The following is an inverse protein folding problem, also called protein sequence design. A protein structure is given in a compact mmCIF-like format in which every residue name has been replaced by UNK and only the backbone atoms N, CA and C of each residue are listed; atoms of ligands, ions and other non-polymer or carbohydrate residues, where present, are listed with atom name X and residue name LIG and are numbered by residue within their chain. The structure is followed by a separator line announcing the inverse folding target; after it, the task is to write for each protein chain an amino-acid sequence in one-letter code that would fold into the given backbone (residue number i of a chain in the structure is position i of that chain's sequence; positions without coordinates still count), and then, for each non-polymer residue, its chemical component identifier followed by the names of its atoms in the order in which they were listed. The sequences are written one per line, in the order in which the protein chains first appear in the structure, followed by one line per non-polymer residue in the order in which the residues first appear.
data_IF_758547096518
#
_entry.id   IF_758547096518
#
_cell.length_a   1.000
_cell.length_b   1.000
_cell.length_c   1.000
_cell.angle_alpha   90.00
_cell.angle_beta   90.00
_cell.angle_gamma   90.00
#
_symmetry.space_group_name_H-M   'P 1'
#
loop_
_entity.id
_entity.type
_entity.pdbx_description
1 polymer ?
#
# COMPACT_ATOMS: atom_id res chain seq x y z
N UNK A 1 19.32 46.71 6.85
CA UNK A 1 18.42 47.22 8.23
C UNK A 1 17.80 48.06 6.79
N UNK A 2 16.54 47.72 6.73
CA UNK A 2 15.19 48.93 6.16
C UNK A 2 13.66 48.27 6.79
N UNK A 3 13.76 48.18 7.83
CA UNK A 3 11.83 48.12 8.45
C UNK A 3 11.47 49.12 7.40
N UNK A 4 10.07 48.99 7.16
CA UNK A 4 9.07 49.67 7.13
C UNK A 4 7.70 49.44 7.08
N UNK A 5 7.55 50.56 8.30
CA UNK A 5 6.20 49.99 9.25
C UNK A 5 5.14 51.02 8.38
N UNK A 6 3.84 50.08 7.95
CA UNK A 6 2.63 50.87 7.55
C UNK A 6 1.43 51.15 8.79
N UNK A 7 1.31 51.76 9.05
CA UNK A 7 0.24 51.86 10.14
C UNK A 7 -1.60 51.93 9.81
N UNK A 8 -1.71 51.25 10.12
CA UNK A 8 -3.29 51.47 10.91
C UNK A 8 -4.27 52.42 9.96
N UNK A 9 -5.44 51.82 9.72
CA UNK A 9 -6.86 52.54 9.81
C UNK A 9 -7.82 51.46 9.77
N UNK A 10 -8.72 52.13 10.52
CA UNK A 10 -10.20 51.60 11.21
C UNK A 10 -11.28 50.92 10.32
N UNK A 11 -12.06 50.32 10.35
CA UNK A 11 -13.43 49.97 10.29
C UNK A 11 -14.31 49.70 9.04
N UNK A 12 -14.43 48.07 9.63
CA UNK A 12 -15.61 47.42 9.10
C UNK A 12 -17.23 48.61 9.19
N UNK A 13 -18.13 48.46 8.28
CA UNK A 13 -18.82 47.23 7.92
C UNK A 13 -19.16 46.85 6.30
N UNK A 14 -20.09 46.01 6.43
CA UNK A 14 -21.12 45.78 6.06
C UNK A 14 -21.86 44.37 5.13
N UNK A 15 -22.70 43.88 5.67
CA UNK A 15 -23.55 42.79 5.05
C UNK A 15 -22.85 41.26 4.76
N UNK A 16 -23.25 40.57 5.77
CA UNK A 16 -23.38 39.50 5.37
C UNK A 16 -24.01 38.86 3.91
N UNK A 17 -23.38 37.95 3.53
CA UNK A 17 -23.74 37.10 2.17
C UNK A 17 -23.12 35.83 3.13
N UNK A 18 -23.92 35.07 3.32
CA UNK A 18 -24.10 33.58 3.47
C UNK A 18 -23.82 32.99 2.44
N UNK A 19 -22.79 32.39 1.76
CA UNK A 19 -23.16 31.56 0.40
C UNK A 19 -23.18 30.47 1.24
N UNK A 20 -24.85 30.19 1.10
CA UNK A 20 -25.00 28.89 1.18
C UNK A 20 -24.34 28.12 0.51
N UNK A 21 -23.40 26.96 1.17
CA UNK A 21 -22.18 26.14 0.09
C UNK A 21 -24.14 25.06 -0.15
N UNK A 22 -23.82 25.00 -1.33
CA UNK A 22 -24.70 24.21 -1.72
C UNK A 22 -24.35 22.34 -1.30
N UNK A 23 -24.66 22.65 -0.46
CA UNK A 23 -25.02 20.54 0.46
C UNK A 23 -26.25 20.39 -0.73
N UNK A 24 -26.21 19.13 -1.51
CA UNK A 24 -27.20 17.76 -1.72
C UNK A 24 -27.03 17.78 -3.27
N UNK A 25 -25.92 16.71 -3.63
CA UNK A 25 -26.30 16.42 -5.09
C UNK A 25 -25.18 14.96 -5.48
N UNK A 26 -25.12 14.45 -4.33
CA UNK A 26 -24.59 12.55 -4.26
C UNK A 26 -25.18 11.76 -5.75
N UNK A 27 -25.28 12.50 -6.90
CA UNK A 27 -26.09 11.87 -7.59
C UNK A 27 -24.91 12.31 -9.72
N UNK A 28 -24.25 12.23 -9.66
CA UNK A 28 -22.99 12.56 -11.19
C UNK A 28 -22.15 11.98 -11.12
N UNK A 29 -21.42 11.18 -10.18
CA UNK A 29 -20.19 10.77 -9.99
C UNK A 29 -20.20 9.11 -11.22
N UNK A 30 -21.19 8.70 -11.81
CA UNK A 30 -21.50 7.52 -12.48
C UNK A 30 -21.57 8.33 -13.53
N UNK A 31 -21.89 9.36 -14.01
CA UNK A 31 -21.80 9.71 -15.20
C UNK A 31 -20.74 10.69 -15.78
N UNK A 32 -20.28 11.14 -15.02
CA UNK A 32 -18.44 11.68 -15.01
C UNK A 32 -17.82 10.87 -15.47
N UNK A 33 -17.47 9.31 -14.31
CA UNK A 33 -16.98 8.43 -15.06
C UNK A 33 -17.08 7.70 -16.39
N UNK A 34 -18.32 7.16 -16.63
CA UNK A 34 -18.56 7.00 -18.12
C UNK A 34 -17.52 7.89 -19.21
N UNK A 35 -18.30 9.26 -18.98
CA UNK A 35 -17.43 10.05 -19.69
C UNK A 35 -15.69 10.42 -19.68
N UNK A 36 -15.24 9.86 -18.90
CA UNK A 36 -13.92 9.59 -18.66
C UNK A 36 -13.52 8.42 -19.55
N UNK A 37 -14.15 7.47 -19.24
CA UNK A 37 -13.52 6.15 -20.07
C UNK A 37 -13.79 6.17 -21.43
N UNK A 38 -14.72 7.13 -22.19
CA UNK A 38 -15.29 6.98 -23.37
C UNK A 38 -14.14 7.84 -24.00
N UNK A 39 -13.49 9.04 -23.43
CA UNK A 39 -12.21 10.03 -23.79
C UNK A 39 -10.89 9.41 -23.78
N UNK A 40 -10.85 7.94 -22.48
CA UNK A 40 -9.62 7.54 -22.47
C UNK A 40 -9.57 6.56 -23.84
N UNK A 41 -10.51 5.66 -24.03
CA UNK A 41 -10.55 4.97 -25.37
C UNK A 41 -10.54 5.74 -26.60
N UNK A 42 -10.94 6.63 -26.80
CA UNK A 42 -10.49 7.61 -28.28
C UNK A 42 -9.31 8.21 -27.99
N UNK A 43 -8.62 8.52 -26.97
CA UNK A 43 -7.34 8.95 -26.74
C UNK A 43 -6.53 7.79 -27.51
N UNK A 44 -6.24 6.85 -26.54
CA UNK A 44 -6.13 5.38 -26.65
C UNK A 44 -6.04 4.35 -27.39
N UNK A 45 -7.29 4.58 -28.09
CA UNK A 45 -8.28 3.04 -28.22
C UNK A 45 -8.36 2.11 -27.46
N UNK A 46 -9.55 1.51 -28.01
CA UNK A 46 -10.08 0.62 -27.04
C UNK A 46 -9.48 -0.35 -27.22
N UNK A 47 -8.18 -0.61 -28.10
CA UNK A 47 -7.38 -2.07 -27.47
C UNK A 47 -6.37 -2.42 -26.76
N UNK A 48 -5.56 -0.72 -26.36
CA UNK A 48 -4.87 -0.61 -25.69
C UNK A 48 -5.28 -0.18 -23.88
N UNK A 49 -6.36 0.50 -24.02
CA UNK A 49 -7.51 0.45 -22.47
C UNK A 49 -7.98 -1.00 -21.93
N UNK A 50 -8.30 -1.60 -22.78
CA UNK A 50 -8.99 -3.18 -22.70
C UNK A 50 -7.72 -3.99 -22.47
N UNK A 51 -6.12 -4.08 -23.01
CA UNK A 51 -5.28 -4.61 -22.54
C UNK A 51 -4.64 -4.26 -21.06
N UNK A 52 -4.74 -2.57 -20.62
CA UNK A 52 -4.18 -2.21 -19.51
C UNK A 52 -5.41 -2.98 -18.22
N UNK A 53 -6.47 -2.82 -18.49
CA UNK A 53 -7.67 -2.80 -17.70
C UNK A 53 -7.91 -4.38 -17.32
N UNK A 54 -7.08 -6.03 -18.48
CA UNK A 54 -7.05 -7.00 -18.23
C UNK A 54 -5.60 -7.36 -17.58
N UNK A 55 -4.56 -6.39 -17.62
CA UNK A 55 -3.58 -6.89 -16.59
C UNK A 55 -3.71 -6.30 -15.69
N UNK A 56 -4.20 -5.10 -14.93
CA UNK A 56 -4.52 -4.94 -14.04
C UNK A 56 -5.34 -5.63 -13.34
N UNK A 57 -6.73 -6.52 -14.03
CA UNK A 57 -7.28 -7.52 -13.35
C UNK A 57 -6.36 -8.35 -12.78
N UNK A 58 -5.77 -8.68 -13.46
CA UNK A 58 -4.66 -9.97 -13.10
C UNK A 58 -3.85 -9.57 -11.75
N UNK A 59 -3.27 -8.40 -12.43
CA UNK A 59 -2.47 -7.88 -10.93
C UNK A 59 -3.02 -7.49 -9.59
N UNK A 60 -4.21 -6.73 -9.67
CA UNK A 60 -5.38 -7.11 -8.07
C UNK A 60 -5.74 -8.24 -7.63
N UNK A 61 -6.04 -9.47 -8.79
CA UNK A 61 -6.08 -11.05 -8.28
C UNK A 61 -4.62 -11.49 -7.60
N UNK A 62 -3.28 -10.90 -8.06
CA UNK A 62 -2.27 -11.20 -7.24
C UNK A 62 -1.59 -10.80 -6.35
N UNK A 63 -2.18 -9.75 -5.93
CA UNK A 63 -2.31 -8.95 -4.69
C UNK A 63 -3.04 -9.42 -3.81
N UNK A 64 -4.43 -9.87 -4.13
CA UNK A 64 -5.22 -10.42 -3.47
C UNK A 64 -4.88 -11.79 -2.97
N UNK A 65 -3.95 -12.72 -3.62
CA UNK A 65 -3.10 -13.92 -3.16
C UNK A 65 -2.28 -14.01 -2.40
N UNK A 66 -1.23 -12.50 -2.60
CA UNK A 66 -0.70 -12.36 -2.04
C UNK A 66 -0.89 -11.55 -0.58
N UNK A 67 -2.07 -11.40 -0.44
CA UNK A 67 -2.54 -10.37 1.14
C UNK A 67 -2.96 -11.52 2.12
N UNK A 68 -3.61 -13.04 1.08
CA UNK A 68 -3.79 -13.97 1.52
C UNK A 68 -3.17 -14.88 2.06
N UNK A 69 -1.89 -14.89 1.30
CA UNK A 69 -0.38 -15.26 2.46
C UNK A 69 0.01 -14.59 3.02
N UNK A 70 -0.79 -13.58 3.98
CA UNK A 70 0.01 -12.35 4.93
C UNK A 70 -0.49 -12.80 6.04
N UNK A 71 -0.58 -13.63 6.81
CA UNK A 71 0.10 -14.87 8.24
C UNK A 71 0.96 -15.65 7.80
N UNK A 72 2.03 -15.39 7.46
CA UNK A 72 3.11 -16.48 7.80
C UNK A 72 2.75 -16.46 9.40
N UNK A 73 2.55 -17.74 10.70
CA UNK A 73 2.88 -17.64 11.78
C UNK A 73 3.96 -17.25 12.10
N UNK A 74 3.69 -16.11 13.36
CA UNK A 74 4.67 -15.60 14.28
C UNK A 74 5.50 -16.77 14.89
N UNK A 75 7.08 -16.87 14.23
CA UNK A 75 7.97 -17.90 14.98
C UNK A 75 7.68 -17.11 16.48
N UNK A 76 7.69 -17.86 17.07
CA UNK A 76 7.82 -17.78 18.83
C UNK A 76 8.85 -18.27 19.32
N UNK A 77 9.68 -19.30 19.08
CA UNK A 77 11.17 -19.73 19.27
C UNK A 77 11.82 -20.20 18.14
N UNK A 78 13.08 -20.25 18.48
CA UNK A 78 14.35 -20.94 17.25
C UNK A 78 15.19 -21.92 18.12
N UNK A 79 15.54 -22.96 17.94
CA UNK A 79 16.71 -23.78 18.52
C UNK A 79 17.86 -23.82 17.34
N UNK A 80 19.03 -23.94 17.49
CA UNK A 80 20.03 -23.66 16.84
C UNK A 80 20.92 -25.44 16.95
N UNK A 81 20.69 -26.38 16.57
CA UNK A 81 21.29 -27.53 16.83
C UNK A 81 22.85 -27.67 16.42
N UNK A 82 23.66 -27.48 16.88
CA UNK A 82 25.34 -27.72 16.48
C UNK A 82 25.55 -29.19 16.60
N UNK A 83 25.36 -29.93 16.14
CA UNK A 83 25.73 -31.20 16.28
C UNK A 83 27.39 -31.53 15.49
N UNK A 84 28.33 -32.30 15.46
CA UNK A 84 29.72 -32.63 14.28
C UNK A 84 28.95 -32.92 13.32
N UNK A 85 28.63 -32.26 12.47
CA UNK A 85 27.52 -32.57 11.13
C UNK A 85 27.01 -31.05 10.57
N UNK A 86 26.10 -30.98 9.58
CA UNK A 86 25.49 -29.98 9.18
C UNK A 86 24.37 -29.37 10.23
N UNK A 87 24.73 -27.93 10.22
CA UNK A 87 23.64 -27.37 11.18
C UNK A 87 22.63 -27.30 11.13
N UNK A 88 21.20 -27.71 12.68
CA UNK A 88 19.65 -27.27 11.64
C UNK A 88 19.13 -26.46 12.60
N UNK A 89 18.63 -25.45 11.92
CA UNK A 89 17.63 -24.68 12.58
C UNK A 89 16.15 -25.44 13.13
N UNK A 90 15.69 -25.55 14.51
CA UNK A 90 14.38 -25.52 14.60
C UNK A 90 13.84 -24.34 14.71
N UNK A 91 12.35 -23.94 13.74
CA UNK A 91 11.51 -22.73 14.38
C UNK A 91 10.11 -23.38 14.70
N UNK A 92 10.08 -22.72 16.15
CA UNK A 92 8.36 -23.05 16.73
C UNK A 92 7.59 -22.22 16.20
N UNK A 93 6.54 -21.95 15.36
CA UNK A 93 5.60 -21.43 15.29
C UNK A 93 4.46 -21.28 16.10
N UNK A 94 3.92 -19.81 16.49
CA UNK A 94 2.40 -20.25 17.17
C UNK A 94 1.74 -20.67 17.01
N UNK A 95 1.02 -21.09 15.59
CA UNK A 95 0.14 -22.08 15.22
C UNK A 95 0.13 -23.19 15.31
N UNK A 96 1.19 -23.80 16.57
CA UNK A 96 1.61 -24.63 16.55
C UNK A 96 2.40 -25.78 15.78
N UNK A 97 3.35 -25.48 14.21
CA UNK A 97 4.02 -26.39 13.18
C UNK A 97 5.39 -25.93 13.80
N UNK A 98 5.88 -26.97 13.36
CA UNK A 98 7.38 -26.92 13.72
C UNK A 98 7.70 -26.86 12.38
N UNK A 99 9.05 -25.89 11.76
CA UNK A 99 9.98 -25.74 10.64
C UNK A 99 11.21 -26.36 11.32
N UNK A 100 11.66 -27.75 10.02
CA UNK A 100 13.05 -27.66 10.71
C UNK A 100 14.09 -27.55 9.26
N UNK A 101 14.62 -26.39 9.37
CA UNK A 101 15.82 -25.93 8.24
C UNK A 101 17.20 -27.04 8.56
N UNK A 102 17.54 -27.81 7.70
CA UNK A 102 18.70 -28.57 8.09
C UNK A 102 20.21 -28.19 6.94
N UNK A 103 21.32 -28.18 7.03
CA UNK A 103 22.33 -27.72 6.11
C UNK A 103 22.83 -26.63 5.76
N UNK A 104 22.20 -25.64 7.09
CA UNK A 104 22.75 -24.95 7.16
C UNK A 104 24.37 -24.19 6.73
N UNK A 105 24.80 -23.60 6.24
CA UNK A 105 26.33 -23.33 5.99
C UNK A 105 26.61 -22.31 7.28
N UNK A 106 27.46 -22.69 8.01
CA UNK A 106 28.28 -21.47 8.62
C UNK A 106 28.53 -20.27 8.66
N UNK A 107 28.82 -20.13 7.22
CA UNK A 107 28.56 -18.58 6.83
C UNK A 107 27.64 -17.56 7.41
N UNK A 108 26.54 -18.51 7.01
CA UNK A 108 25.25 -17.74 6.99
C UNK A 108 24.54 -17.32 8.30
N UNK A 109 25.32 -18.02 9.51
CA UNK A 109 25.13 -18.04 10.59
C UNK A 109 26.24 -16.88 11.74
N UNK A 110 26.81 -16.88 10.85
CA UNK A 110 28.20 -16.09 11.39
C UNK A 110 28.66 -16.62 12.21
N UNK A 111 29.22 -17.56 11.68
CA UNK A 111 30.20 -19.06 12.80
C UNK A 111 31.29 -19.31 12.32
N UNK A 112 32.91 -18.49 12.39
CA UNK A 112 33.76 -18.83 12.07
C UNK A 112 34.12 -19.70 12.54
N UNK A 113 35.47 -20.77 12.05
CA UNK A 113 35.64 -22.05 12.43
C UNK A 113 37.04 -21.29 13.34
#
# INVERSE_FOLDING_TARGET
MVENALTTTKNVPSAGQATASPAEGEENTKDADINLKDKLVDLLGRNVVTQYYTKKLLFDKYCDKMLKRKKSPNIINYEVLRKKGPITLNMYREDGYNEVISNLKGEILGFSS
#
